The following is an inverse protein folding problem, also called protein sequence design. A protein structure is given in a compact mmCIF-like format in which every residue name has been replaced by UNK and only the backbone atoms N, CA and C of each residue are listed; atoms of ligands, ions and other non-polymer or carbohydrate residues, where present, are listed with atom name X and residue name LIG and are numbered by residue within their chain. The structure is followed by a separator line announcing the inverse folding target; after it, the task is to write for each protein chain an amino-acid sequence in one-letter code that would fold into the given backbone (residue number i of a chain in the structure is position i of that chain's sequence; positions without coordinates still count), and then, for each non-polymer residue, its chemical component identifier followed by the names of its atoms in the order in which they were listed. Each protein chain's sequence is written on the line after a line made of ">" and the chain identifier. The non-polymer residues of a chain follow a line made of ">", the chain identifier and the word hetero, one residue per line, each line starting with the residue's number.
data_IF_488070889728
#
_entry.id   IF_488070889728
#
_cell.length_a   1.000
_cell.length_b   1.000
_cell.length_c   1.000
_cell.angle_alpha   90.00
_cell.angle_beta   90.00
_cell.angle_gamma   90.00
#
_symmetry.space_group_name_H-M   'P 1'
#
loop_
_entity.id
_entity.type
_entity.pdbx_description
1 polymer ?
#
# COMPACT_ATOMS: atom_id res chain seq x y z
N UNK A 1 -41.05 -48.07 36.77
CA UNK A 1 -40.61 -47.29 35.82
C UNK A 1 -41.17 -45.87 37.10
N UNK A 2 -40.24 -46.05 38.05
CA UNK A 2 -39.73 -44.53 38.05
C UNK A 2 -40.04 -43.59 37.53
N UNK A 3 -40.19 -42.04 37.80
CA UNK A 3 -39.29 -41.59 39.15
C UNK A 3 -39.44 -40.08 39.01
N UNK A 4 -39.65 -39.36 40.57
CA UNK A 4 -39.76 -37.98 40.68
C UNK A 4 -39.62 -37.10 39.20
N UNK A 5 -40.89 -35.83 39.57
CA UNK A 5 -40.15 -34.12 39.20
C UNK A 5 -40.74 -33.52 39.77
N UNK A 6 -39.43 -33.48 41.12
CA UNK A 6 -39.46 -32.49 42.08
C UNK A 6 -39.19 -31.40 41.09
N UNK A 7 -39.54 -29.90 42.00
CA UNK A 7 -39.48 -28.82 41.83
C UNK A 7 -37.68 -28.13 41.55
N UNK A 8 -37.93 -27.29 40.43
CA UNK A 8 -36.61 -26.19 40.69
C UNK A 8 -36.81 -24.82 39.89
N UNK A 9 -37.23 -24.29 40.46
CA UNK A 9 -37.04 -22.82 40.21
C UNK A 9 -36.10 -21.67 39.31
N UNK A 10 -36.23 -21.29 38.76
CA UNK A 10 -35.41 -19.76 37.82
C UNK A 10 -36.20 -18.91 37.59
N UNK A 11 -37.35 -17.83 38.12
CA UNK A 11 -36.76 -16.72 38.11
C UNK A 11 -36.05 -16.10 37.37
N UNK A 12 -37.35 -15.48 36.06
CA UNK A 12 -36.10 -14.46 35.13
C UNK A 12 -36.80 -13.27 35.26
N UNK A 13 -36.04 -12.53 36.24
CA UNK A 13 -36.05 -10.70 36.12
C UNK A 13 -35.27 -10.12 34.92
N UNK A 14 -36.11 -9.32 34.36
CA UNK A 14 -34.98 -8.54 33.18
C UNK A 14 -34.21 -7.93 33.97
N UNK A 15 -33.28 -8.27 34.02
CA UNK A 15 -32.38 -6.80 34.14
C UNK A 15 -31.86 -5.78 32.21
N UNK A 16 -32.21 -4.94 33.07
CA UNK A 16 -31.32 -4.11 31.34
C UNK A 16 -30.43 -4.25 31.32
N UNK A 17 -30.31 -4.77 29.53
CA UNK A 17 -29.08 -4.51 28.87
C UNK A 17 -28.49 -3.01 29.15
N UNK A 18 -27.26 -3.05 30.21
CA UNK A 18 -26.36 -1.48 30.00
C UNK A 18 -26.07 -1.85 28.51
N UNK A 19 -26.25 -0.32 28.13
CA UNK A 19 -25.43 0.15 26.92
C UNK A 19 -24.52 -0.69 26.38
N UNK A 20 -24.30 -0.94 25.37
CA UNK A 20 -22.88 -1.49 25.00
C UNK A 20 -22.23 -0.65 24.47
N UNK A 21 -21.42 -0.05 25.14
CA UNK A 21 -20.07 0.79 25.06
C UNK A 21 -18.92 -0.64 24.35
N UNK A 22 -19.48 -0.61 23.34
CA UNK A 22 -18.83 -1.02 22.29
C UNK A 22 -18.06 0.04 21.53
N UNK A 23 -16.46 0.15 21.91
CA UNK A 23 -15.64 0.89 21.54
C UNK A 23 -15.58 0.09 20.03
N UNK A 24 -16.11 0.38 19.18
CA UNK A 24 -15.94 0.23 17.71
C UNK A 24 -14.91 1.43 17.48
N UNK A 25 -13.82 1.05 17.87
CA UNK A 25 -12.65 1.97 17.42
C UNK A 25 -12.62 0.85 15.42
N UNK A 26 -13.39 1.71 14.76
CA UNK A 26 -13.42 1.60 13.26
C UNK A 26 -11.52 2.12 13.88
N UNK A 27 -10.50 1.40 13.65
CA UNK A 27 -9.20 1.29 13.23
C UNK A 27 -9.80 1.90 11.28
N UNK A 28 -10.56 2.98 10.89
CA UNK A 28 -9.77 3.39 9.50
C UNK A 28 -7.89 2.61 9.30
N UNK A 29 -8.02 1.64 8.38
CA UNK A 29 -6.64 1.11 8.26
C UNK A 29 -5.95 2.38 7.80
N UNK A 30 -4.76 2.67 8.66
CA UNK A 30 -4.25 4.02 8.35
C UNK A 30 -3.54 3.89 7.03
N UNK A 31 -3.86 5.08 6.00
CA UNK A 31 -3.64 5.13 4.81
C UNK A 31 -2.06 6.10 5.50
N UNK A 32 -1.28 5.31 5.11
CA UNK A 32 0.15 5.02 5.79
C UNK A 32 0.62 6.22 4.86
N UNK A 33 0.30 7.30 5.75
CA UNK A 33 0.39 8.44 5.53
C UNK A 33 2.54 8.52 5.52
N UNK A 34 3.00 8.18 4.37
CA UNK A 34 4.20 8.46 4.23
C UNK A 34 4.97 9.57 4.41
N UNK A 35 5.23 10.52 5.33
CA UNK A 35 5.47 11.92 5.40
C UNK A 35 7.04 11.93 4.61
N UNK A 36 7.02 12.46 3.44
CA UNK A 36 8.34 12.71 2.88
C UNK A 36 9.32 13.48 3.34
N UNK A 37 9.08 13.88 4.61
CA UNK A 37 10.04 14.79 5.44
C UNK A 37 11.15 13.57 6.51
N UNK A 38 10.43 12.06 6.64
CA UNK A 38 10.83 11.67 7.79
C UNK A 38 11.65 10.56 6.92
N UNK A 39 12.82 10.17 6.89
CA UNK A 39 14.29 9.51 5.56
C UNK A 39 14.13 8.21 6.12
N UNK A 40 13.05 7.54 7.61
CA UNK A 40 12.70 5.99 7.59
C UNK A 40 11.02 5.70 6.53
N UNK A 41 10.74 7.08 6.81
CA UNK A 41 9.33 6.52 6.09
C UNK A 41 9.20 6.77 4.63
N UNK A 42 10.10 7.76 3.79
CA UNK A 42 10.88 7.73 2.63
C UNK A 42 11.26 6.77 2.52
N UNK A 43 12.71 5.68 3.09
CA UNK A 43 13.08 4.81 2.59
C UNK A 43 12.23 2.71 2.60
N UNK A 44 10.92 3.55 3.81
CA UNK A 44 10.56 2.01 3.45
C UNK A 44 9.18 2.40 2.57
N UNK A 45 8.84 3.64 1.81
CA UNK A 45 7.98 3.89 0.72
C UNK A 45 9.12 3.50 -0.84
N UNK A 46 10.37 3.25 -0.66
CA UNK A 46 11.02 3.22 -1.40
C UNK A 46 11.01 1.06 -1.66
N UNK A 47 11.61 0.90 -0.86
CA UNK A 47 11.83 -0.30 -0.68
C UNK A 47 10.16 -1.41 -0.84
N UNK A 48 8.96 -0.45 -0.23
CA UNK A 48 7.96 -0.71 -0.66
C UNK A 48 7.22 -0.94 -2.10
N UNK A 49 7.58 0.36 -2.85
CA UNK A 49 7.22 0.88 -4.06
C UNK A 49 8.16 -0.70 -4.87
N UNK A 50 9.03 -0.53 -4.78
CA UNK A 50 10.44 -1.92 -5.66
C UNK A 50 9.47 -2.91 -5.26
N UNK A 51 9.34 -3.54 -3.99
CA UNK A 51 8.83 -5.15 -3.73
C UNK A 51 7.63 -4.95 -4.41
N UNK A 52 6.38 -4.10 -4.36
CA UNK A 52 5.04 -4.41 -5.01
C UNK A 52 5.38 -4.66 -6.40
N UNK A 53 5.94 -3.35 -7.17
CA UNK A 53 6.36 -3.64 -8.54
C UNK A 53 6.54 -4.96 -9.20
N UNK A 54 7.65 -5.24 -8.42
CA UNK A 54 8.16 -6.36 -8.79
C UNK A 54 7.28 -8.02 -8.40
N UNK A 55 5.83 -7.61 -7.75
CA UNK A 55 4.78 -8.25 -7.23
C UNK A 55 3.91 -8.20 -8.56
N UNK A 56 3.70 -7.16 -8.58
CA UNK A 56 2.43 -6.69 -9.91
C UNK A 56 2.63 -7.18 -11.06
N UNK A 57 4.43 -7.09 -11.30
CA UNK A 57 4.63 -7.85 -12.53
C UNK A 57 4.49 -9.30 -12.42
N UNK A 58 4.83 -9.92 -11.53
CA UNK A 58 4.42 -11.64 -11.32
C UNK A 58 3.01 -11.78 -11.51
N UNK A 59 2.23 -10.85 -10.75
CA UNK A 59 0.18 -11.14 -11.04
C UNK A 59 0.30 -10.55 -12.13
N UNK A 60 0.92 -9.75 -13.28
CA UNK A 60 0.54 -9.60 -14.63
C UNK A 60 0.66 -10.88 -15.39
N UNK A 61 1.80 -11.89 -15.04
CA UNK A 61 1.98 -12.92 -15.60
C UNK A 61 1.21 -14.00 -15.00
N UNK A 62 0.93 -14.39 -14.05
CA UNK A 62 -0.54 -15.24 -13.08
C UNK A 62 -1.15 -14.57 -12.31
N UNK A 63 -2.34 -14.67 -12.83
CA UNK A 63 -3.64 -13.75 -12.02
C UNK A 63 -4.32 -14.15 -11.46
N UNK A 64 -3.60 -15.47 -10.41
CA UNK A 64 -3.74 -16.03 -9.39
C UNK A 64 -4.05 -15.31 -8.30
N UNK A 65 -3.44 -14.09 -7.94
CA UNK A 65 -3.67 -13.65 -6.70
C UNK A 65 -3.47 -11.99 -6.88
N UNK A 66 -4.77 -11.20 -7.08
CA UNK A 66 -4.46 -9.70 -7.45
C UNK A 66 -4.33 -9.08 -6.04
N UNK A 67 -3.53 -8.44 -5.91
CA UNK A 67 -3.62 -7.58 -4.69
C UNK A 67 -2.36 -6.59 -4.20
N UNK A 68 -0.89 -6.78 -5.07
CA UNK A 68 -0.01 -5.97 -5.37
C UNK A 68 0.03 -4.51 -6.09
N UNK A 69 -1.04 -4.89 -7.14
CA UNK A 69 -1.21 -3.69 -8.22
C UNK A 69 -2.10 -2.79 -7.44
N UNK A 70 -3.20 -3.30 -6.89
CA UNK A 70 -3.93 -2.09 -5.99
C UNK A 70 -2.88 -1.33 -4.58
N UNK A 71 -2.24 -2.28 -3.89
CA UNK A 71 -1.58 -1.51 -3.09
C UNK A 71 -0.46 -0.84 -3.39
N UNK A 72 0.59 -1.43 -4.65
CA UNK A 72 1.11 -0.29 -5.16
C UNK A 72 0.27 0.87 -5.93
N UNK A 73 -0.64 1.26 -6.21
CA UNK A 73 -1.57 1.94 -7.15
C UNK A 73 -2.10 3.13 -5.41
N UNK A 74 -2.14 2.54 -4.42
CA UNK A 74 -2.56 2.97 -3.18
C UNK A 74 -1.49 4.01 -2.55
N UNK A 75 -0.04 3.31 -2.69
CA UNK A 75 1.36 3.74 -2.56
C UNK A 75 1.62 5.09 -3.67
N UNK A 76 1.71 4.46 -4.49
CA UNK A 76 2.09 5.71 -6.14
C UNK A 76 1.30 7.19 -5.52
N UNK A 77 0.22 7.00 -5.44
CA UNK A 77 -0.92 8.02 -5.21
C UNK A 77 -0.67 8.79 -3.80
N UNK A 78 0.07 8.75 -2.76
CA UNK A 78 0.68 9.32 -2.06
C UNK A 78 2.26 10.06 -2.69
N UNK A 79 3.07 9.48 -3.07
CA UNK A 79 4.43 9.60 -3.50
C UNK A 79 4.18 10.41 -5.04
N UNK A 80 2.98 10.61 -5.45
CA UNK A 80 3.13 11.83 -6.64
C UNK A 80 2.85 12.93 -6.04
N UNK A 81 2.17 13.14 -4.55
CA UNK A 81 2.25 14.12 -3.91
C UNK A 81 3.30 14.58 -3.13
N UNK A 82 4.52 13.82 -2.99
CA UNK A 82 5.53 14.47 -3.07
C UNK A 82 6.41 15.62 -3.48
N UNK A 83 6.50 16.71 -2.80
CA UNK A 83 7.36 18.21 -3.05
C UNK A 83 8.65 17.68 -3.20
N UNK A 84 9.08 17.81 -4.12
CA UNK A 84 10.68 17.07 -4.27
C UNK A 84 11.66 18.16 -3.31
N UNK A 85 11.40 19.34 -3.19
CA UNK A 85 12.39 20.11 -2.25
C UNK A 85 11.93 20.03 -0.61
N UNK A 86 10.96 19.21 -0.57
CA UNK A 86 10.36 19.48 0.47
C UNK A 86 10.55 17.68 1.20
N UNK A 87 11.26 16.45 0.49
CA UNK A 87 11.50 15.09 0.73
C UNK A 87 13.13 15.41 1.36
N UNK A 88 13.11 14.95 2.08
CA UNK A 88 14.61 14.50 2.85
C UNK A 88 15.53 13.48 2.19
N UNK A 89 16.89 13.62 2.13
CA UNK A 89 17.49 13.19 1.02
C UNK A 89 17.39 11.93 1.20
N UNK A 90 16.99 11.17 0.25
CA UNK A 90 16.42 9.57 0.09
C UNK A 90 17.52 8.80 -0.36
N UNK A 91 18.09 7.42 0.55
CA UNK A 91 19.09 6.70 -0.21
C UNK A 91 18.84 6.59 -1.79
N UNK A 92 20.30 6.92 -2.13
CA UNK A 92 20.38 7.25 -3.93
C UNK A 92 20.51 5.67 -4.39
N UNK A 93 20.82 4.40 -3.82
CA UNK A 93 20.75 3.30 -4.25
C UNK A 93 18.89 2.59 -4.53
N UNK A 94 18.52 2.93 -3.24
CA UNK A 94 16.92 2.43 -2.84
C UNK A 94 16.11 3.32 -4.17
N UNK A 95 16.69 4.82 -4.21
CA UNK A 95 15.89 5.79 -5.34
C UNK A 95 15.92 5.02 -6.57
N UNK A 96 17.06 4.72 -6.92
CA UNK A 96 17.39 4.61 -8.52
C UNK A 96 16.73 2.90 -8.55
N UNK A 97 16.77 1.83 -7.77
CA UNK A 97 15.97 0.87 -7.78
C UNK A 97 14.64 0.88 -7.67
N UNK A 98 14.00 1.77 -7.04
CA UNK A 98 12.67 1.69 -7.33
C UNK A 98 11.97 2.33 -8.56
N UNK A 99 12.82 3.59 -9.13
CA UNK A 99 12.38 3.76 -10.30
C UNK A 99 13.02 2.99 -11.27
N UNK A 100 13.51 1.97 -11.12
CA UNK A 100 14.18 1.36 -12.50
C UNK A 100 13.05 0.18 -12.42
N UNK A 101 12.72 -0.43 -11.06
CA UNK A 101 11.09 -1.26 -11.11
C UNK A 101 10.14 -0.88 -11.63
N UNK A 102 9.80 0.49 -10.91
CA UNK A 102 8.50 1.30 -11.57
C UNK A 102 8.57 1.27 -13.21
N UNK A 103 10.26 1.57 -13.63
CA UNK A 103 9.98 1.70 -15.17
C UNK A 103 9.88 0.16 -16.00
N UNK A 104 10.36 -0.40 -15.74
CA UNK A 104 10.24 -2.16 -15.93
C UNK A 104 8.86 -2.83 -15.90
N UNK A 105 8.19 -1.86 -15.12
CA UNK A 105 6.45 -2.61 -14.85
C UNK A 105 5.80 -1.77 -15.84
N UNK A 106 5.77 -0.29 -16.14
CA UNK A 106 5.03 0.58 -16.72
C UNK A 106 5.18 0.05 -18.21
N UNK A 107 6.84 -0.58 -18.64
CA UNK A 107 7.46 -1.02 -20.02
C UNK A 107 6.37 -2.23 -20.47
N UNK A 108 6.31 -2.79 -19.20
CA UNK A 108 5.41 -4.15 -19.17
C UNK A 108 3.76 -4.22 -19.40
N UNK A 109 3.22 -3.06 -18.96
CA UNK A 109 1.69 -2.51 -18.51
C UNK A 109 1.35 -2.32 -20.17
N UNK A 110 2.21 -1.63 -21.19
CA UNK A 110 2.73 -0.90 -22.05
C UNK A 110 2.56 -1.92 -23.10
N UNK A 111 3.49 -2.50 -22.99
CA UNK A 111 3.05 -4.01 -23.86
C UNK A 111 1.92 -5.03 -23.86
N UNK A 112 1.78 -4.63 -23.00
CA UNK A 112 0.39 -6.71 -22.73
C UNK A 112 -0.42 -5.14 -23.19
N UNK A 113 -1.00 -5.99 -24.11
CA UNK A 113 -2.24 -4.95 -25.52
C UNK A 113 -3.78 -5.48 -24.50
N UNK A 114 -4.58 -5.32 -25.05
CA UNK A 114 -6.10 -5.48 -24.52
C UNK A 114 -6.30 -6.78 -23.73
N UNK A 115 -5.09 -7.42 -23.50
CA UNK A 115 -5.57 -8.91 -22.64
C UNK A 115 -5.62 -8.15 -21.04
N UNK A 116 -4.51 -7.41 -20.90
CA UNK A 116 -4.52 -6.78 -19.64
C UNK A 116 -5.98 -6.26 -18.69
N UNK A 117 -6.03 -6.33 -17.29
CA UNK A 117 -7.68 -6.11 -16.52
C UNK A 117 -7.97 -4.48 -16.27
N UNK A 118 -8.83 -4.41 -16.22
CA UNK A 118 -9.22 -2.74 -16.17
C UNK A 118 -8.48 -1.71 -15.02
N UNK A 119 -7.85 -0.88 -15.31
CA UNK A 119 -7.23 -0.14 -14.24
C UNK A 119 -5.60 -0.35 -14.82
N UNK A 120 -5.15 -1.45 -15.78
CA UNK A 120 -3.64 -0.98 -16.12
C UNK A 120 -3.18 0.20 -16.40
N UNK A 121 -4.15 0.45 -17.59
CA UNK A 121 -3.58 2.44 -17.98
C UNK A 121 -3.49 3.19 -17.04
N UNK A 122 -3.94 3.06 -15.92
CA UNK A 122 -4.11 4.15 -14.79
C UNK A 122 -2.93 3.51 -13.98
N UNK A 123 -3.07 2.21 -13.14
CA UNK A 123 -1.18 2.14 -12.94
C UNK A 123 -0.20 2.33 -13.44
N UNK A 124 0.00 2.24 -15.28
CA UNK A 124 1.16 2.73 -16.09
C UNK A 124 1.29 4.28 -15.61
N UNK A 125 0.18 5.03 -15.62
CA UNK A 125 0.26 6.76 -15.57
C UNK A 125 0.58 7.08 -14.35
N UNK A 126 0.33 6.43 -13.28
CA UNK A 126 0.70 6.78 -11.56
C UNK A 126 2.39 6.49 -11.59
N UNK A 127 2.91 5.16 -12.44
CA UNK A 127 3.88 4.68 -12.15
C UNK A 127 5.02 5.86 -13.30
N UNK A 128 4.30 6.60 -14.36
CA UNK A 128 4.91 7.68 -15.03
C UNK A 128 5.07 8.83 -14.14
N UNK A 129 4.14 9.14 -13.55
CA UNK A 129 4.25 10.54 -12.76
C UNK A 129 4.99 10.46 -11.43
N UNK A 130 5.06 9.07 -10.88
CA UNK A 130 5.90 8.66 -9.48
C UNK A 130 7.54 8.83 -10.17
N UNK A 131 8.03 8.37 -11.32
CA UNK A 131 8.96 8.16 -12.33
C UNK A 131 9.65 9.65 -12.22
N UNK A 132 8.84 10.97 -12.40
CA UNK A 132 9.10 12.09 -13.22
C UNK A 132 9.99 12.43 -11.04
N UNK A 133 8.98 12.58 -10.37
CA UNK A 133 9.38 12.64 -8.77
C UNK A 133 10.46 11.79 -8.65
N UNK A 134 11.20 10.94 -9.09
CA UNK A 134 12.07 9.98 -8.99
C UNK A 134 13.64 10.41 -9.16
N UNK A 135 13.04 10.60 -10.32
CA UNK A 135 14.25 11.74 -11.36
C UNK A 135 14.71 12.77 -10.86
N UNK A 136 13.69 13.54 -10.64
CA UNK A 136 13.79 15.12 -9.75
C UNK A 136 14.78 15.14 -8.72
N UNK A 137 14.46 13.98 -7.90
CA UNK A 137 15.05 13.32 -6.49
C UNK A 137 16.47 13.20 -6.69
N UNK A 138 16.68 12.84 -7.79
CA UNK A 138 18.19 12.26 -8.30
C UNK A 138 19.19 13.26 -9.03
N UNK A 139 18.25 14.21 -9.88
CA UNK A 139 18.80 15.54 -10.63
C UNK A 139 18.93 16.54 -9.91
N UNK A 140 18.49 16.40 -8.94
CA UNK A 140 19.04 17.42 -7.73
C UNK A 140 20.13 17.18 -7.03
N UNK A 141 21.17 16.75 -7.46
CA UNK A 141 22.24 15.41 -6.62
C UNK A 141 21.90 15.49 -5.04
N UNK A 142 20.89 15.05 -4.21
CA UNK A 142 20.65 14.21 -3.36
C UNK A 142 20.83 13.07 -3.84
N UNK A 143 20.85 12.43 -4.65
CA UNK A 143 21.39 10.77 -5.14
C UNK A 143 23.17 10.96 -4.58
N UNK A 144 23.83 11.09 -3.72
CA UNK A 144 25.18 11.10 -3.74
C UNK A 144 25.70 9.70 -3.33
N UNK A 145 25.80 9.19 -4.54
CA UNK A 145 26.61 8.00 -4.31
C UNK A 145 28.07 8.11 -3.85
N UNK A 146 28.97 7.68 -3.11
CA UNK A 146 29.73 8.20 -2.62
C UNK A 146 30.69 7.48 -3.23
N UNK A 147 31.66 9.00 -3.95
CA UNK A 147 32.81 8.84 -4.20
C UNK A 147 34.36 8.36 -3.40
#
# INVERSE_FOLDING_TARGET
>A
MELARGEQQASVAPLLAGTGSGDERTVDVDRSVVDPRDPDDVTLALRRCTALAARARVDLLSPSRPGAASELAALLAGMQEWEVDAVTVPDPIMTVLAAAALQDLAERLRAADQTLPAGSAALATSADAVLEVLRALMAEGRVNVLA
#
